data_IF_498276131527
#
_entry.id   IF_498276131527
#
_cell.length_a   1.000
_cell.length_b   1.000
_cell.length_c   1.000
_cell.angle_alpha   90.00
_cell.angle_beta   90.00
_cell.angle_gamma   90.00
#
_symmetry.space_group_name_H-M   'P 1'
#
loop_
_entity.id
_entity.type
_entity.pdbx_description
1 polymer ?
#
# COMPACT_ATOMS: atom_id res chain seq x y z
N UNK A 1 -2.17 0.93 -12.92
CA UNK A 1 -3.77 0.52 -11.99
C UNK A 1 -3.01 1.21 -10.87
N UNK A 2 -4.00 2.25 -10.61
CA UNK A 2 -4.34 3.68 -8.98
C UNK A 2 -5.06 2.75 -8.20
N UNK A 3 -5.18 2.81 -6.74
CA UNK A 3 -6.42 2.69 -5.91
C UNK A 3 -7.76 3.07 -6.83
N UNK A 4 -7.66 4.20 -7.56
CA UNK A 4 -8.34 4.64 -7.93
C UNK A 4 -9.41 4.15 -9.59
N UNK A 5 -8.30 2.94 -10.00
CA UNK A 5 -8.75 2.49 -11.18
C UNK A 5 -7.43 2.77 -12.51
N UNK A 6 -7.41 2.36 -13.54
CA UNK A 6 -6.87 2.77 -15.08
C UNK A 6 -6.63 4.11 -14.72
N UNK A 7 -5.30 4.61 -14.96
CA UNK A 7 -5.11 5.60 -16.00
C UNK A 7 -3.96 5.48 -16.70
N UNK A 8 -4.47 6.56 -18.02
CA UNK A 8 -2.90 6.39 -18.95
C UNK A 8 -1.41 6.64 -18.17
N UNK A 9 -0.75 5.92 -18.57
CA UNK A 9 0.97 6.02 -18.18
C UNK A 9 1.34 8.16 -18.77
N UNK A 10 1.01 8.21 -20.22
CA UNK A 10 1.00 9.64 -19.79
C UNK A 10 0.47 10.59 -19.01
N UNK A 11 -0.47 10.21 -18.40
CA UNK A 11 -1.09 11.41 -17.08
C UNK A 11 -0.56 11.24 -15.43
N UNK A 12 0.43 10.06 -15.23
CA UNK A 12 0.36 9.78 -14.43
C UNK A 12 1.93 10.59 -13.86
N UNK A 13 2.67 11.74 -14.21
CA UNK A 13 3.32 12.71 -14.08
C UNK A 13 4.35 12.31 -13.40
N UNK A 14 4.87 13.34 -12.31
CA UNK A 14 5.71 12.87 -11.31
C UNK A 14 5.72 11.78 -10.33
N UNK A 15 6.57 11.00 -10.28
CA UNK A 15 6.99 10.03 -8.94
C UNK A 15 7.29 10.52 -7.88
N UNK A 16 6.79 9.93 -6.70
CA UNK A 16 7.55 9.29 -5.70
C UNK A 16 7.59 7.81 -5.31
N UNK A 17 8.88 7.21 -5.86
CA UNK A 17 8.88 5.70 -6.37
C UNK A 17 8.35 4.66 -5.49
N UNK A 18 9.23 4.78 -4.05
CA UNK A 18 8.85 3.96 -3.00
C UNK A 18 8.52 4.98 -1.42
N UNK A 19 7.36 5.08 -1.07
CA UNK A 19 6.93 5.25 0.21
C UNK A 19 6.20 4.57 0.76
N UNK A 20 5.95 5.50 2.16
CA UNK A 20 4.49 4.72 3.23
C UNK A 20 3.89 5.48 3.53
N UNK A 21 2.78 5.44 3.65
CA UNK A 21 1.76 6.07 4.27
C UNK A 21 1.32 5.49 5.59
N UNK A 22 1.13 4.43 5.68
CA UNK A 22 1.31 3.34 7.28
C UNK A 22 2.30 2.22 7.12
N UNK A 23 2.52 2.30 8.41
CA UNK A 23 3.36 0.69 8.51
C UNK A 23 3.16 0.62 9.82
N UNK A 24 3.19 -0.81 9.89
CA UNK A 24 2.78 -1.50 11.34
C UNK A 24 3.99 -2.67 11.51
N UNK A 25 5.00 -2.72 12.04
CA UNK A 25 6.07 -3.34 13.00
C UNK A 25 5.91 -4.33 13.52
N UNK A 26 4.45 -4.62 13.93
CA UNK A 26 4.30 -5.57 14.90
C UNK A 26 4.26 -7.01 14.95
N UNK A 27 4.12 -7.44 13.56
CA UNK A 27 4.38 -8.99 12.90
C UNK A 27 3.20 -8.98 12.18
N UNK A 28 3.17 -10.37 11.71
CA UNK A 28 2.32 -10.71 11.16
C UNK A 28 1.35 -11.79 11.75
N UNK A 29 1.59 -12.18 13.05
CA UNK A 29 1.05 -12.63 13.76
C UNK A 29 -0.34 -12.27 14.56
N UNK A 30 0.51 -10.97 14.66
CA UNK A 30 -0.65 -9.69 15.39
C UNK A 30 -1.24 -8.93 14.88
N UNK A 31 -1.11 -8.60 13.68
CA UNK A 31 -1.49 -7.47 12.79
C UNK A 31 -3.03 -7.61 12.77
N UNK A 32 -3.91 -6.56 13.14
CA UNK A 32 -5.17 -6.77 13.34
C UNK A 32 -6.01 -5.34 12.64
N UNK A 33 -7.23 -4.77 11.97
CA UNK A 33 -7.42 -3.78 11.31
C UNK A 33 -7.70 -2.68 12.36
N UNK A 34 -8.26 -3.09 13.68
CA UNK A 34 -8.50 -2.24 14.51
C UNK A 34 -6.96 -1.43 15.66
N UNK A 35 -6.32 -1.69 14.60
CA UNK A 35 -4.89 -1.26 15.33
C UNK A 35 -4.20 0.22 14.87
N UNK A 36 -5.49 0.85 14.10
CA UNK A 36 -4.94 2.04 13.23
C UNK A 36 -6.79 2.90 13.11
N UNK A 37 -6.98 3.69 13.33
CA UNK A 37 -8.27 4.51 12.96
C UNK A 37 -7.80 5.38 11.56
N UNK A 38 -8.64 4.76 10.46
CA UNK A 38 -8.31 5.38 9.25
C UNK A 38 -8.28 7.19 9.28
N UNK A 39 -9.48 7.88 10.08
CA UNK A 39 -9.20 8.88 10.24
C UNK A 39 -8.69 9.71 10.76
N UNK A 40 -7.77 8.75 11.65
CA UNK A 40 -6.52 9.62 12.25
C UNK A 40 -5.13 9.49 11.46
N UNK A 41 -5.14 8.75 10.78
CA UNK A 41 -4.24 8.50 9.13
C UNK A 41 -4.12 9.43 8.42
N UNK A 42 -5.65 9.23 8.30
CA UNK A 42 -5.97 10.15 6.98
C UNK A 42 -5.80 12.17 7.87
N UNK A 43 -6.32 12.19 8.65
CA UNK A 43 -5.96 13.59 9.41
C UNK A 43 -4.18 14.02 9.22
N UNK A 44 -3.88 12.88 9.74
CA UNK A 44 -2.15 12.97 9.58
C UNK A 44 -1.18 12.97 8.76
N UNK A 45 -1.63 12.30 7.59
CA UNK A 45 -0.59 12.17 6.26
C UNK A 45 -1.55 12.94 4.93
N UNK A 46 -2.82 13.57 5.06
CA UNK A 46 -3.05 14.00 4.06
C UNK A 46 -2.20 15.93 3.91
N UNK A 47 -2.18 16.68 4.93
CA UNK A 47 -1.20 18.09 4.48
C UNK A 47 0.07 16.98 3.89
N UNK A 48 0.66 16.19 4.50
CA UNK A 48 1.94 15.80 3.55
C UNK A 48 1.66 15.21 1.87
N UNK A 49 0.44 14.75 1.77
CA UNK A 49 0.38 14.31 0.31
C UNK A 49 -0.27 15.69 -0.45
N UNK A 50 -0.61 16.97 0.40
CA UNK A 50 -0.95 18.24 -0.34
C UNK A 50 0.19 18.90 -0.36
N UNK A 51 0.95 18.75 0.17
CA UNK A 51 2.50 19.47 0.32
C UNK A 51 3.17 18.61 -1.36
N UNK A 52 3.34 17.41 -1.02
CA UNK A 52 3.91 16.92 -2.47
C UNK A 52 3.67 17.27 -3.86
N UNK A 53 2.24 17.27 -3.78
CA UNK A 53 1.27 17.90 -4.73
C UNK A 53 1.45 19.19 -5.58
N UNK A 54 1.50 20.06 -4.09
CA UNK A 54 2.28 21.48 -4.40
C UNK A 54 3.44 21.40 -4.82
N UNK A 55 4.30 20.85 -4.81
CA UNK A 55 5.98 20.20 -5.15
C UNK A 55 5.98 19.46 -6.51
N UNK A 56 4.93 19.39 -6.91
CA UNK A 56 4.58 18.98 -8.47
C UNK A 56 4.47 17.78 -8.22
N UNK A 57 4.74 16.62 -7.60
CA UNK A 57 3.82 14.99 -7.23
C UNK A 57 2.77 14.56 -8.05
N UNK A 58 2.16 13.90 -8.62
CA UNK A 58 1.37 13.18 -9.58
C UNK A 58 0.80 12.05 -8.77
N UNK A 59 1.94 11.28 -9.11
CA UNK A 59 1.72 9.87 -8.44
C UNK A 59 2.76 9.65 -7.10
N UNK A 60 1.93 9.16 -6.25
CA UNK A 60 2.38 8.35 -5.37
C UNK A 60 2.64 6.50 -5.14
N UNK A 61 3.47 6.42 -4.85
CA UNK A 61 3.67 4.56 -5.01
C UNK A 61 4.19 4.19 -3.61
N UNK A 62 2.93 3.69 -2.81
CA UNK A 62 2.41 3.13 -1.83
C UNK A 62 3.33 1.42 -1.78
N UNK A 63 4.71 1.11 -1.13
CA UNK A 63 5.78 0.46 -0.99
C UNK A 63 4.92 -0.78 0.19
N UNK A 64 3.70 -0.18 1.05
CA UNK A 64 3.53 -1.14 2.10
C UNK A 64 3.00 -2.21 1.74
N UNK A 65 3.62 -3.39 2.10
CA UNK A 65 3.26 -5.13 1.76
C UNK A 65 2.27 -5.33 2.60
N UNK A 66 2.02 -7.22 2.31
CA UNK A 66 0.58 -7.28 3.02
C UNK A 66 1.80 -7.84 4.39
N UNK A 67 0.65 -7.89 5.45
CA UNK A 67 1.20 -8.25 6.70
C UNK A 67 2.27 -6.61 7.43
N UNK A 68 2.42 -5.65 6.99
CA UNK A 68 3.39 -4.69 6.98
C UNK A 68 2.08 -3.54 7.67
N UNK A 69 1.06 -3.36 7.28
CA UNK A 69 -0.07 -2.18 7.56
C UNK A 69 -0.64 -1.83 6.13
N UNK A 70 -0.89 -2.47 5.31
CA UNK A 70 -1.44 -2.27 4.02
C UNK A 70 -2.71 -2.04 4.48
N UNK A 71 -3.22 -0.89 3.23
CA UNK A 71 -4.87 -0.74 4.18
C UNK A 71 -5.49 -0.03 2.33
N UNK A 72 -5.62 -0.77 1.96
CA UNK A 72 -5.93 0.04 0.29
C UNK A 72 -7.59 0.61 0.54
N UNK A 73 -8.27 0.91 1.38
CA UNK A 73 -9.72 1.82 1.75
C UNK A 73 -8.90 3.21 2.05
N UNK A 74 -7.73 3.10 2.64
CA UNK A 74 -7.48 4.44 3.21
C UNK A 74 -6.29 5.08 2.37
N UNK A 75 -5.84 4.08 1.58
CA UNK A 75 -5.15 4.60 0.29
C UNK A 75 -6.00 5.16 -0.82
N UNK A 76 -7.17 4.77 -0.77
CA UNK A 76 -8.08 5.42 -1.63
C UNK A 76 -8.70 6.49 -1.38
N UNK A 77 -8.83 6.73 0.07
CA UNK A 77 -9.34 7.83 0.65
C UNK A 77 -8.65 9.61 0.39
N UNK A 78 -6.79 8.91 0.48
CA UNK A 78 -5.94 9.95 0.69
C UNK A 78 -5.68 10.20 -1.00
N UNK A 79 -5.80 9.39 -1.53
CA UNK A 79 -5.95 9.03 -3.13
C UNK A 79 -7.25 10.23 -3.69
N UNK A 80 -8.68 10.15 -3.34
CA UNK A 80 -9.65 11.36 -3.44
C UNK A 80 -9.42 12.74 -2.61
N UNK A 81 -9.07 12.87 -1.59
CA UNK A 81 -8.85 13.84 -0.61
C UNK A 81 -7.71 14.55 -1.65
N UNK A 82 -6.58 14.07 -1.77
CA UNK A 82 -5.29 14.88 -2.00
C UNK A 82 -5.07 15.44 -3.61
N UNK A 83 -5.93 14.28 -4.21
CA UNK A 83 -6.33 14.55 -5.73
C UNK A 83 -4.75 13.88 -6.50
N UNK A 84 -3.56 13.27 -5.27
CA UNK A 84 -2.58 12.63 -5.96
C UNK A 84 -3.05 10.88 -6.79
N UNK A 85 -2.27 10.81 -7.29
CA UNK A 85 -2.59 9.49 -8.08
C UNK A 85 -1.92 8.13 -6.80
N UNK A 86 -2.48 7.41 -6.69
CA UNK A 86 -1.42 6.83 -5.71
C UNK A 86 -1.78 4.88 -6.05
N UNK A 87 -0.45 4.27 -6.37
CA UNK A 87 -0.23 2.63 -6.47
C UNK A 87 -0.17 2.18 -5.27
N UNK A 88 -0.74 0.90 -5.08
CA UNK A 88 -0.05 -0.11 -4.21
C UNK A 88 0.75 -1.47 -4.90
N UNK A 89 1.25 -1.78 -3.96
CA UNK A 89 2.13 -3.16 -4.42
C UNK A 89 1.43 -4.64 -3.97
N UNK A 90 1.96 -6.09 -4.00
CA UNK A 90 1.62 -7.32 -3.79
C UNK A 90 2.49 -7.62 -3.20
N UNK A 91 2.48 -8.19 -2.07
CA UNK A 91 4.08 -9.46 -1.77
C UNK A 91 3.91 -8.92 -0.01
N UNK A 92 5.16 -9.68 0.71
CA UNK A 92 5.15 -9.51 1.71
C UNK A 92 6.87 -9.15 1.77
N UNK A 93 7.00 -9.26 3.29
CA UNK A 93 8.07 -7.90 3.89
C UNK A 93 9.53 -9.16 4.94
N UNK A 94 10.33 -9.68 3.96
CA UNK A 94 11.34 -10.95 4.93
C UNK A 94 12.32 -10.13 6.03
N UNK A 95 11.74 -9.44 6.28
CA UNK A 95 12.87 -8.73 7.20
C UNK A 95 12.80 -9.20 8.92
N UNK A 96 13.88 -8.62 9.50
CA UNK A 96 13.48 -9.07 10.59
C UNK A 96 13.31 -11.17 11.40
N UNK A 97 14.19 -11.32 10.51
CA UNK A 97 14.07 -12.72 10.50
C UNK A 97 12.83 -13.55 10.27
N UNK A 98 12.34 -12.58 9.32
CA UNK A 98 10.70 -13.06 8.42
C UNK A 98 9.67 -12.47 9.31
N UNK A 99 9.87 -11.96 10.16
CA UNK A 99 8.88 -11.73 11.37
C UNK A 99 7.19 -11.30 11.23
N UNK A 100 7.67 -10.41 9.46
CA UNK A 100 6.56 -9.94 8.87
C UNK A 100 5.76 -11.15 7.97
N UNK A 101 6.32 -11.95 7.67
CA UNK A 101 5.93 -13.05 6.83
C UNK A 101 4.78 -13.96 7.36
N UNK A 102 3.71 -14.02 7.13
CA UNK A 102 2.50 -15.05 7.00
C UNK A 102 2.93 -16.13 7.33
N UNK A 103 2.64 -17.24 8.10
CA UNK A 103 3.08 -18.76 8.75
C UNK A 103 2.42 -19.76 7.51
N UNK A 104 1.63 -19.17 6.61
CA UNK A 104 1.08 -19.97 5.31
C UNK A 104 2.33 -19.73 3.91
N UNK A 105 2.95 -18.70 4.21
CA UNK A 105 4.24 -18.11 3.28
C UNK A 105 5.23 -19.53 3.06
N UNK A 106 5.59 -19.80 4.49
CA UNK A 106 6.71 -20.36 4.50
C UNK A 106 6.27 -22.21 4.33
N UNK A 107 4.93 -22.79 3.91
CA UNK A 107 4.22 -23.79 3.67
C UNK A 107 3.94 -24.05 2.45
N UNK A 108 4.26 -23.09 1.35
CA UNK A 108 3.43 -22.39 -0.09
C UNK A 108 4.43 -22.70 -0.86
N UNK A 109 4.62 -23.15 -2.32
CA UNK A 109 5.53 -22.69 -3.51
C UNK A 109 5.68 -21.44 -3.90
N UNK A 110 6.60 -21.59 -4.41
CA UNK A 110 6.50 -19.86 -5.37
C UNK A 110 5.63 -19.58 -6.13
N UNK A 111 5.06 -21.29 -6.68
CA UNK A 111 3.42 -20.81 -7.35
C UNK A 111 2.19 -20.79 -6.97
N UNK A 112 2.15 -21.23 -5.76
CA UNK A 112 1.01 -20.61 -5.08
C UNK A 112 1.57 -19.15 -4.16
N UNK A 113 2.53 -18.72 -3.97
CA UNK A 113 2.78 -17.75 -3.64
C UNK A 113 2.18 -16.32 -4.73
N UNK A 114 2.51 -16.76 -5.80
CA UNK A 114 2.36 -16.04 -7.34
C UNK A 114 0.99 -16.14 -7.81
N UNK A 115 0.48 -16.97 -7.53
CA UNK A 115 -1.08 -17.08 -7.59
C UNK A 115 -2.04 -15.84 -6.80
N UNK A 116 -1.79 -15.66 -5.45
CA UNK A 116 -1.73 -14.81 -4.39
C UNK A 116 -1.90 -13.23 -4.99
N UNK A 117 -0.83 -13.18 -5.54
CA UNK A 117 -0.35 -11.69 -6.28
C UNK A 117 -0.91 -11.62 -7.51
N UNK A 118 -1.16 -12.67 -8.42
CA UNK A 118 -2.11 -12.27 -9.80
C UNK A 118 -3.13 -12.21 -9.18
N UNK A 119 -4.09 -12.94 -8.15
CA UNK A 119 -5.31 -12.79 -8.04
C UNK A 119 -5.35 -11.53 -7.25
N UNK A 120 -5.12 -10.71 -6.23
CA UNK A 120 -4.83 -9.48 -6.22
C UNK A 120 -4.65 -8.26 -7.84
N UNK A 121 -3.66 -8.20 -8.29
CA UNK A 121 -4.36 -8.02 -9.54
C UNK A 121 -5.38 -7.57 -10.66
N UNK A 122 -5.61 -9.40 -10.54
CA UNK A 122 -6.95 -9.72 -11.21
C UNK A 122 -8.22 -9.11 -10.84
N UNK A 123 -8.74 -9.10 -9.17
CA UNK A 123 -9.59 -9.39 -8.64
C UNK A 123 -9.75 -8.34 -7.57
N UNK A 124 -8.89 -7.51 -6.79
CA UNK A 124 -8.27 -6.95 -6.46
C UNK A 124 -7.86 -7.17 -4.68
N UNK A 125 -7.63 -6.16 -4.14
CA UNK A 125 -7.30 -6.28 -2.66
C UNK A 125 -8.25 -6.72 -1.98
#
# INVERSE_FOLDING_TARGET
MTVNGIIPSSSAGVFLTHEHLLVDFIGADSLSADRWKREEVVQKMLPFLLEAKESGCQTFVDCTPDYLGRDVLLLQELSKLSGVNILTNTGFYGAVDNKFVPRFAFDESAGQLAERWINEWEHGI
#
